data_IF_165092044259
#
_entry.id   IF_165092044259
#
_cell.length_a   1.000
_cell.length_b   1.000
_cell.length_c   1.000
_cell.angle_alpha   90.00
_cell.angle_beta   90.00
_cell.angle_gamma   90.00
#
_symmetry.space_group_name_H-M   'P 1'
#
loop_
_entity.id
_entity.type
_entity.pdbx_description
1 polymer ?
#
# COMPACT_ATOMS: atom_id res chain seq x y z
N UNK A 1 7.45 1.07 28.21
CA UNK A 1 7.81 -0.14 28.13
C UNK A 1 7.29 -0.11 26.55
N UNK A 2 8.30 -0.61 25.90
CA UNK A 2 9.11 -1.00 24.52
C UNK A 2 8.54 -2.64 24.42
N UNK A 3 8.10 -2.37 22.96
CA UNK A 3 7.86 -3.74 22.34
C UNK A 3 8.48 -4.09 21.11
N UNK A 4 9.70 -4.49 20.38
CA UNK A 4 10.33 -4.26 19.90
C UNK A 4 10.10 -5.51 18.56
N UNK A 5 10.04 -5.30 17.48
CA UNK A 5 9.97 -6.29 16.75
C UNK A 5 10.84 -6.09 15.61
N UNK A 6 12.10 -7.18 14.84
CA UNK A 6 12.62 -6.87 13.77
C UNK A 6 12.41 -8.01 12.98
N UNK A 7 12.71 -8.03 11.41
CA UNK A 7 12.45 -8.37 10.92
C UNK A 7 13.30 -8.42 9.50
N UNK A 8 13.27 -9.49 8.93
CA UNK A 8 13.96 -9.41 7.19
C UNK A 8 13.10 -10.44 6.53
N UNK A 9 13.13 -10.13 5.26
CA UNK A 9 12.33 -10.65 4.20
C UNK A 9 13.16 -10.78 2.87
N UNK A 10 12.58 -11.55 1.68
CA UNK A 10 13.46 -11.96 0.64
C UNK A 10 12.65 -12.49 -0.41
N UNK A 11 12.13 -11.82 -1.57
CA UNK A 11 10.59 -12.40 -2.20
C UNK A 11 12.07 -12.03 -4.07
N UNK A 12 11.63 -13.58 -4.33
CA UNK A 12 12.48 -13.40 -5.54
C UNK A 12 11.03 -14.09 -6.41
N UNK A 13 10.37 -13.18 -7.76
CA UNK A 13 9.36 -13.28 -8.57
C UNK A 13 9.95 -13.70 -9.74
N UNK A 14 9.81 -14.63 -10.55
CA UNK A 14 9.72 -14.83 -11.81
C UNK A 14 8.70 -14.54 -12.50
N UNK A 15 8.24 -13.71 -13.52
CA UNK A 15 7.70 -13.44 -14.51
C UNK A 15 7.47 -13.96 -16.20
N UNK A 16 6.45 -14.30 -16.51
CA UNK A 16 6.73 -15.12 -18.02
C UNK A 16 5.52 -15.10 -18.26
N UNK A 17 4.69 -14.16 -19.18
CA UNK A 17 3.26 -14.30 -19.83
C UNK A 17 3.15 -15.19 -21.29
N UNK A 18 4.56 -15.17 -22.27
CA UNK A 18 4.95 -15.12 -23.23
C UNK A 18 4.13 -15.13 -24.00
N UNK A 19 3.85 -13.47 -24.32
CA UNK A 19 3.29 -12.71 -25.28
C UNK A 19 3.87 -11.89 -25.99
N UNK A 20 3.39 -11.54 -27.20
CA UNK A 20 4.03 -10.83 -27.66
C UNK A 20 4.53 -9.32 -27.78
N UNK A 21 3.51 -8.77 -26.31
CA UNK A 21 3.90 -7.85 -25.31
C UNK A 21 5.24 -7.80 -24.80
N UNK A 22 5.51 -9.12 -24.07
CA UNK A 22 6.41 -9.31 -23.17
C UNK A 22 7.53 -10.05 -24.11
N UNK A 23 8.31 -9.82 -24.57
CA UNK A 23 9.54 -10.61 -25.15
C UNK A 23 10.49 -11.77 -24.40
N UNK A 24 10.55 -10.73 -23.36
CA UNK A 24 11.50 -11.26 -21.94
C UNK A 24 10.87 -11.29 -20.62
N UNK A 25 11.40 -12.85 -19.94
CA UNK A 25 10.81 -12.81 -18.64
C UNK A 25 11.20 -11.77 -17.74
N UNK A 26 10.28 -10.92 -16.49
CA UNK A 26 11.20 -10.30 -16.04
C UNK A 26 11.56 -10.61 -14.58
N UNK A 27 12.41 -10.39 -13.75
CA UNK A 27 13.08 -11.61 -12.74
C UNK A 27 13.16 -10.31 -11.45
N UNK A 28 12.01 -10.32 -10.90
CA UNK A 28 11.96 -9.14 -9.64
C UNK A 28 12.99 -10.10 -8.45
N UNK A 29 14.10 -9.21 -7.68
CA UNK A 29 14.45 -9.72 -6.62
C UNK A 29 14.46 -8.63 -5.83
N UNK A 30 13.34 -8.73 -4.03
CA UNK A 30 13.23 -7.48 -3.85
C UNK A 30 14.35 -7.88 -2.24
N UNK A 31 14.84 -7.12 -1.43
CA UNK A 31 15.39 -7.20 -0.47
C UNK A 31 14.77 -6.76 1.04
N UNK A 32 14.33 -6.91 1.83
CA UNK A 32 13.72 -6.26 2.55
C UNK A 32 14.08 -5.97 4.68
N UNK A 33 14.02 -5.14 5.07
CA UNK A 33 14.66 -5.13 6.53
C UNK A 33 13.22 -3.97 6.92
N UNK A 34 13.02 -4.61 8.56
CA UNK A 34 12.28 -3.76 8.90
C UNK A 34 11.98 -3.74 10.40
N UNK A 35 11.96 -2.47 11.02
CA UNK A 35 12.07 -2.44 12.52
C UNK A 35 10.51 -1.49 12.72
N UNK A 36 10.15 -1.87 14.20
CA UNK A 36 8.84 -1.46 14.79
C UNK A 36 9.01 -1.20 16.09
N UNK A 37 9.04 -0.29 16.88
CA UNK A 37 8.75 -0.07 18.31
C UNK A 37 7.06 0.43 18.46
N UNK A 38 6.08 -0.49 19.64
CA UNK A 38 5.08 -0.30 20.14
C UNK A 38 5.56 0.15 21.60
N UNK A 39 5.00 1.48 22.00
CA UNK A 39 5.38 2.09 22.84
C UNK A 39 4.62 2.06 23.98
N UNK A 40 4.15 1.86 25.08
CA UNK A 40 2.95 1.79 26.11
C UNK A 40 3.29 3.55 26.79
N UNK A 41 2.76 4.36 26.09
CA UNK A 41 3.57 5.65 27.00
C UNK A 41 2.91 5.99 28.18
N UNK A 42 1.17 5.47 28.26
CA UNK A 42 0.47 5.54 29.58
C UNK A 42 -0.67 4.11 29.76
N UNK A 43 -1.26 4.37 30.44
CA UNK A 43 -2.13 3.08 30.40
C UNK A 43 -2.94 3.05 29.45
N UNK A 44 -3.44 4.26 29.04
CA UNK A 44 -4.78 4.60 27.81
C UNK A 44 -4.16 4.55 26.23
N UNK A 45 -2.82 4.99 26.25
CA UNK A 45 -2.12 5.43 25.64
C UNK A 45 -1.09 4.64 24.57
N UNK A 46 -0.86 4.31 23.52
CA UNK A 46 0.02 3.46 22.80
C UNK A 46 0.67 4.10 21.11
N UNK A 47 2.08 4.33 21.27
CA UNK A 47 2.63 4.83 19.78
C UNK A 47 3.20 3.43 19.03
N UNK A 48 3.07 3.45 17.67
CA UNK A 48 3.71 2.54 17.54
C UNK A 48 4.69 3.31 16.16
N UNK A 49 5.61 2.70 16.10
CA UNK A 49 6.32 3.66 15.13
C UNK A 49 7.05 2.60 14.07
N UNK A 50 7.12 2.49 12.92
CA UNK A 50 7.51 1.46 12.30
C UNK A 50 8.53 1.81 11.19
N UNK A 51 9.44 1.11 10.50
CA UNK A 51 10.07 1.61 9.02
C UNK A 51 10.63 0.33 8.57
N UNK A 52 10.47 0.38 7.08
CA UNK A 52 10.60 -0.40 6.58
C UNK A 52 11.49 0.34 4.89
N UNK A 53 12.54 -0.88 4.84
CA UNK A 53 13.60 -0.13 4.06
C UNK A 53 13.34 -2.12 2.92
N UNK A 54 13.33 -1.40 1.53
CA UNK A 54 13.30 -2.19 0.87
C UNK A 54 14.38 -1.85 -0.53
N UNK A 55 15.10 -3.15 -1.35
CA UNK A 55 15.60 -2.82 -2.21
C UNK A 55 15.55 -3.85 -3.03
N UNK A 56 15.00 -2.89 -4.16
CA UNK A 56 14.36 -3.83 -5.33
C UNK A 56 15.28 -3.22 -6.81
N UNK A 57 15.65 -4.55 -7.46
CA UNK A 57 16.69 -4.42 -8.24
C UNK A 57 16.39 -3.88 -9.66
N UNK A 58 15.12 -3.87 -9.71
CA UNK A 58 14.69 -2.72 -10.92
C UNK A 58 14.44 -1.57 -10.63
N UNK A 59 13.75 -1.19 -9.38
CA UNK A 59 13.42 0.10 -8.75
C UNK A 59 14.68 0.54 -7.63
N UNK A 60 15.21 0.11 -7.39
CA UNK A 60 16.40 0.52 -6.21
C UNK A 60 15.67 0.69 -5.43
N UNK A 61 16.22 1.35 -4.25
CA UNK A 61 15.71 2.22 -2.53
C UNK A 61 14.10 2.56 -2.30
N UNK A 62 13.70 1.79 -1.94
CA UNK A 62 12.19 2.41 -1.55
C UNK A 62 12.05 2.26 0.51
N UNK A 63 11.89 3.11 0.74
CA UNK A 63 11.73 3.32 2.54
C UNK A 63 10.24 3.79 2.80
N UNK A 64 9.61 2.82 3.52
CA UNK A 64 8.51 3.11 4.06
C UNK A 64 8.23 3.47 5.24
N UNK A 65 7.73 4.45 6.10
CA UNK A 65 7.53 4.60 7.50
C UNK A 65 6.19 4.85 7.79
N UNK A 66 6.33 4.38 9.06
CA UNK A 66 4.51 4.77 9.62
C UNK A 66 4.73 4.74 11.02
N UNK A 67 3.53 5.62 11.30
CA UNK A 67 3.24 5.80 12.64
C UNK A 67 1.88 5.48 13.03
N UNK A 68 1.74 5.09 14.37
CA UNK A 68 0.10 4.56 15.14
C UNK A 68 0.15 5.45 15.92
N UNK A 69 -1.18 5.74 16.21
CA UNK A 69 -1.64 5.99 18.02
C UNK A 69 -2.83 5.92 17.74
N UNK A 70 -2.88 4.85 19.41
CA UNK A 70 -3.97 3.84 19.81
C UNK A 70 -4.50 5.33 21.15
N UNK A 71 -5.40 5.36 21.42
CA UNK A 71 -6.01 5.67 22.36
C UNK A 71 -7.59 5.27 23.23
N UNK A 72 -7.28 4.71 24.55
CA UNK A 72 -8.08 4.16 25.20
C UNK A 72 -8.93 4.47 26.19
N UNK A 73 -9.73 5.58 26.01
CA UNK A 73 -10.17 6.91 26.79
C UNK A 73 -11.39 5.94 28.42
N UNK A 74 -11.95 4.63 27.99
CA UNK A 74 -12.77 3.90 28.35
C UNK A 74 -12.66 2.50 28.05
N UNK A 75 -12.77 1.32 28.55
CA UNK A 75 -12.69 -0.38 28.25
C UNK A 75 -13.42 -0.31 27.32
N UNK A 76 -14.73 0.38 26.73
CA UNK A 76 -15.52 1.01 25.44
C UNK A 76 -15.17 1.56 24.34
N UNK A 77 -14.31 1.95 24.45
CA UNK A 77 -14.08 3.38 23.49
C UNK A 77 -12.61 3.03 23.26
N UNK A 78 -12.22 2.92 21.87
CA UNK A 78 -11.06 2.91 21.22
C UNK A 78 -10.58 3.77 20.18
N UNK A 79 -10.13 4.87 20.11
CA UNK A 79 -9.51 5.86 18.95
C UNK A 79 -8.47 5.21 18.24
N UNK A 80 -8.25 5.20 17.19
CA UNK A 80 -6.54 4.83 16.21
C UNK A 80 -6.49 5.83 15.24
N UNK A 81 -5.63 6.20 15.42
CA UNK A 81 -5.17 7.35 13.96
C UNK A 81 -3.71 6.47 13.08
N UNK A 82 -3.88 6.44 12.20
CA UNK A 82 -2.72 5.52 11.53
C UNK A 82 -2.07 7.28 10.58
N UNK A 83 -0.47 6.87 9.96
CA UNK A 83 -0.12 7.43 8.78
C UNK A 83 0.99 6.53 8.70
N UNK A 84 1.13 7.40 7.22
CA UNK A 84 2.21 6.02 6.61
C UNK A 84 2.40 6.49 4.87
N UNK A 85 3.49 5.54 4.64
CA UNK A 85 4.19 5.46 3.07
C UNK A 85 3.92 4.67 2.75
N UNK A 86 3.14 4.18 1.67
CA UNK A 86 3.03 2.69 0.58
C UNK A 86 3.55 2.90 -0.66
N UNK A 87 3.54 1.74 -1.17
CA UNK A 87 4.46 1.62 -2.63
C UNK A 87 3.78 0.40 -3.22
N UNK A 88 3.32 0.35 -4.54
CA UNK A 88 3.39 -0.73 -5.70
C UNK A 88 4.14 -0.33 -6.45
N UNK A 89 4.70 -2.11 -6.48
CA UNK A 89 5.23 -2.27 -8.34
C UNK A 89 4.31 -2.83 -9.30
N UNK A 90 3.46 -2.01 -10.38
CA UNK A 90 2.41 -2.35 -10.66
C UNK A 90 3.14 -3.45 -12.25
N UNK A 91 2.84 -4.37 -12.30
CA UNK A 91 2.90 -5.09 -13.46
C UNK A 91 1.49 -5.42 -13.85
N UNK A 92 1.60 -4.66 -15.36
CA UNK A 92 0.59 -4.38 -16.62
C UNK A 92 0.07 -5.85 -16.75
N UNK A 93 0.49 -6.27 -17.18
CA UNK A 93 0.04 -7.55 -17.49
C UNK A 93 -0.79 -8.88 -16.86
N UNK A 94 -0.51 -8.41 -15.53
CA UNK A 94 -1.55 -9.27 -14.78
C UNK A 94 -2.42 -8.44 -14.46
N UNK A 95 -2.68 -7.14 -14.38
CA UNK A 95 -3.85 -5.82 -13.85
C UNK A 95 -4.85 -6.09 -15.18
N UNK A 96 -4.25 -6.23 -16.61
CA UNK A 96 -5.01 -5.90 -17.86
C UNK A 96 -5.14 -6.88 -18.59
N UNK A 97 -6.24 -7.28 -18.14
CA UNK A 97 -6.80 -8.46 -19.04
C UNK A 97 -7.11 -8.06 -20.65
N UNK A 98 -7.25 -6.70 -21.62
CA UNK A 98 -7.34 -6.69 -22.64
C UNK A 98 -5.79 -6.56 -23.45
N UNK A 99 -4.51 -6.47 -22.21
CA UNK A 99 -3.44 -6.93 -22.90
C UNK A 99 -3.26 -8.39 -23.70
N UNK A 100 -4.17 -9.37 -23.32
CA UNK A 100 -3.71 -10.69 -23.43
C UNK A 100 -5.06 -11.06 -24.69
N UNK A 101 -5.53 -10.06 -24.96
CA UNK A 101 -6.69 -10.45 -25.41
C UNK A 101 -6.47 -10.49 -26.82
N UNK A 102 -5.51 -9.69 -27.15
CA UNK A 102 -4.69 -8.79 -28.45
C UNK A 102 -5.55 -7.72 -28.74
N UNK A 103 -7.21 -7.54 -27.94
CA UNK A 103 -7.82 -6.37 -28.61
C UNK A 103 -7.41 -5.10 -29.12
N UNK A 104 -6.61 -4.20 -28.25
CA UNK A 104 -6.00 -3.37 -28.09
C UNK A 104 -4.56 -3.54 -28.10
N UNK A 105 -3.28 -2.85 -28.88
CA UNK A 105 -1.96 -2.52 -28.46
C UNK A 105 -2.05 -1.98 -26.74
N UNK A 106 -0.82 -2.58 -26.35
CA UNK A 106 -0.83 -1.80 -24.79
C UNK A 106 0.83 -1.03 -24.88
N UNK A 107 0.93 0.20 -24.88
CA UNK A 107 1.92 1.13 -25.39
C UNK A 107 2.00 1.82 -23.94
N UNK A 108 3.94 1.57 -23.43
CA UNK A 108 4.30 2.19 -22.38
C UNK A 108 5.13 3.21 -23.10
N UNK A 109 5.01 4.45 -22.69
CA UNK A 109 5.85 5.88 -23.38
C UNK A 109 6.85 6.01 -22.68
N UNK A 110 7.16 5.81 -21.41
CA UNK A 110 8.23 5.77 -20.84
C UNK A 110 8.70 4.49 -19.57
N UNK A 111 9.89 4.84 -19.08
CA UNK A 111 9.80 3.99 -17.63
C UNK A 111 8.86 4.14 -16.38
N UNK A 112 8.39 3.09 -16.48
CA UNK A 112 7.11 3.24 -15.03
C UNK A 112 7.64 3.26 -14.07
N UNK A 113 7.64 4.01 -12.89
CA UNK A 113 8.63 4.20 -11.55
C UNK A 113 7.13 3.27 -10.81
N UNK A 114 7.44 2.68 -9.71
CA UNK A 114 6.55 2.17 -8.38
C UNK A 114 5.82 3.51 -7.83
N UNK A 115 4.56 3.25 -8.17
CA UNK A 115 3.23 4.21 -7.24
C UNK A 115 3.73 4.05 -6.07
N UNK A 116 4.12 5.22 -5.62
CA UNK A 116 3.88 6.10 -4.05
C UNK A 116 2.81 6.80 -3.64
N UNK A 117 2.39 6.26 -2.98
CA UNK A 117 1.01 7.06 -1.83
C UNK A 117 1.52 7.40 -0.39
N UNK A 118 1.00 8.30 0.36
CA UNK A 118 0.80 9.02 1.31
C UNK A 118 -0.22 8.08 1.96
N UNK A 119 -0.78 8.20 3.38
CA UNK A 119 -2.18 7.65 3.84
C UNK A 119 -2.05 8.27 5.25
N UNK A 120 -3.21 8.65 5.56
CA UNK A 120 -3.70 8.55 7.13
C UNK A 120 -5.41 7.79 6.98
N UNK A 121 -4.96 7.21 8.30
CA UNK A 121 -6.46 6.87 8.15
C UNK A 121 -6.60 6.97 9.91
N UNK A 122 -8.28 6.94 10.12
CA UNK A 122 -8.74 7.45 11.58
C UNK A 122 -9.90 6.12 11.89
N UNK A 123 -9.87 5.96 12.82
CA UNK A 123 -10.41 4.55 13.23
C UNK A 123 -11.30 4.88 14.55
N UNK A 124 -12.47 4.56 14.51
CA UNK A 124 -13.48 4.62 16.19
C UNK A 124 -14.32 3.26 16.38
N UNK A 125 -13.53 2.33 17.43
CA UNK A 125 -14.26 1.78 18.12
C UNK A 125 -15.09 2.08 19.11
N UNK A 126 -16.74 1.44 19.73
CA UNK A 126 -17.00 1.34 20.51
C UNK A 126 -17.56 0.22 21.21
N UNK A 127 -18.01 -0.17 22.42
CA UNK A 127 -18.44 -1.33 22.62
C UNK A 127 -19.88 -0.98 23.62
N UNK A 128 -20.72 -0.96 23.42
CA UNK A 128 -22.24 -0.58 24.43
C UNK A 128 -22.30 -1.99 25.10
N UNK A 129 -22.31 -2.26 26.84
CA UNK A 129 -22.63 -3.75 26.86
C UNK A 129 -23.72 -3.52 27.75
N UNK A 130 -24.53 -4.59 27.82
CA UNK A 130 -25.91 -4.43 28.48
C UNK A 130 -25.89 -5.29 29.23
N UNK A 131 -26.65 -5.07 30.64
CA UNK A 131 -27.35 -6.29 31.73
C UNK A 131 -26.97 -7.23 31.75
N UNK A 132 -27.50 -7.91 30.76
CA UNK A 132 -28.04 -9.32 29.87
C UNK A 132 -26.83 -9.79 29.41
N UNK A 133 -25.59 -9.37 29.13
CA UNK A 133 -24.40 -10.03 29.20
C UNK A 133 -24.30 -9.81 27.13
N UNK A 134 -25.38 -8.86 26.78
CA UNK A 134 -25.08 -9.08 25.51
C UNK A 134 -24.17 -7.57 24.96
N UNK A 135 -23.34 -7.71 24.37
CA UNK A 135 -23.25 -5.91 23.44
C UNK A 135 -23.46 -6.00 21.94
N UNK A 136 -22.88 -4.63 21.98
CA UNK A 136 -23.55 -3.77 20.63
C UNK A 136 -22.12 -3.09 19.85
N UNK A 137 -21.31 -3.36 18.73
CA UNK A 137 -20.41 -2.99 18.54
C UNK A 137 -20.50 -2.07 17.79
N UNK A 138 -19.93 -0.72 17.56
CA UNK A 138 -20.29 0.28 16.48
C UNK A 138 -18.57 0.60 16.13
N UNK A 139 -18.13 0.62 15.02
CA UNK A 139 -16.51 0.72 14.11
C UNK A 139 -17.12 1.64 13.03
N UNK A 140 -16.54 2.42 12.91
CA UNK A 140 -16.21 3.73 12.11
C UNK A 140 -15.01 4.30 11.75
N UNK A 141 -14.90 4.26 10.49
CA UNK A 141 -13.18 4.51 9.63
C UNK A 141 -13.66 5.48 8.75
N UNK A 142 -12.80 6.37 8.83
CA UNK A 142 -12.20 7.53 7.16
C UNK A 142 -10.71 7.48 7.39
N UNK A 143 -10.15 7.76 5.98
CA UNK A 143 -8.99 7.51 5.15
C UNK A 143 -9.02 8.72 4.30
N UNK A 144 -7.66 9.46 4.25
CA UNK A 144 -7.12 9.84 2.94
C UNK A 144 -6.23 9.13 2.61
N UNK A 145 -5.91 8.96 0.90
CA UNK A 145 -4.70 8.64 0.30
C UNK A 145 -4.41 9.58 -0.93
N UNK A 146 -3.19 10.20 -0.82
CA UNK A 146 -2.38 11.18 -1.78
C UNK A 146 -1.69 10.01 -2.33
N UNK A 147 -1.29 10.41 -3.67
CA UNK A 147 -0.56 9.64 -4.87
C UNK A 147 0.50 10.59 -4.81
N UNK A 148 1.69 10.40 -4.82
CA UNK A 148 2.94 10.75 -5.55
C UNK A 148 3.26 11.12 -6.98
N UNK A 149 2.82 8.96 -7.33
CA UNK A 149 3.16 8.65 -8.32
C UNK A 149 1.87 7.56 -8.42
N UNK A 150 1.24 7.54 -9.92
CA UNK A 150 -0.01 6.86 -9.54
C UNK A 150 0.42 6.18 -11.34
N UNK A 151 0.33 5.07 -11.60
CA UNK A 151 0.05 4.56 -12.84
C UNK A 151 -1.29 4.46 -13.65
N UNK A 152 -1.46 5.25 -14.86
CA UNK A 152 -3.16 5.25 -15.21
C UNK A 152 -3.18 5.09 -16.61
N UNK A 153 -3.88 3.92 -16.69
CA UNK A 153 -4.24 3.93 -18.32
C UNK A 153 -4.78 4.90 -18.83
N UNK A 154 -4.72 5.40 -20.35
CA UNK A 154 -5.38 6.07 -20.88
C UNK A 154 -5.87 5.16 -22.18
N UNK A 155 -7.36 5.15 -22.16
CA UNK A 155 -8.42 4.51 -22.83
C UNK A 155 -8.86 5.17 -24.25
N UNK A 156 -8.65 6.65 -24.16
CA UNK A 156 -9.55 7.70 -24.71
C UNK A 156 -8.79 8.39 -26.06
N UNK A 157 -7.23 8.10 -26.03
CA UNK A 157 -6.12 8.89 -26.77
C UNK A 157 -6.96 7.91 -27.78
N UNK A 158 -6.60 6.79 -27.91
CA UNK A 158 -6.83 5.73 -29.17
C UNK A 158 -7.51 4.84 -29.02
N UNK A 159 -8.51 4.40 -29.77
CA UNK A 159 -9.83 3.54 -29.57
C UNK A 159 -8.60 2.08 -29.66
N UNK A 160 -7.63 2.28 -30.24
CA UNK A 160 -6.69 1.20 -30.72
C UNK A 160 -5.62 0.57 -29.89
N UNK A 161 -5.41 1.53 -28.57
CA UNK A 161 -4.18 1.49 -28.28
C UNK A 161 -4.71 1.06 -26.69
N UNK A 162 -4.12 0.84 -25.48
CA UNK A 162 -3.84 1.58 -24.00
C UNK A 162 -2.70 2.07 -23.88
N UNK A 163 -2.10 3.22 -23.04
CA UNK A 163 -1.02 4.10 -23.16
C UNK A 163 -1.19 3.93 -21.42
N UNK A 164 -0.07 3.52 -21.03
CA UNK A 164 0.52 3.65 -19.70
C UNK A 164 1.66 4.74 -19.69
N UNK A 165 1.41 5.67 -18.85
CA UNK A 165 2.07 6.61 -17.81
C UNK A 165 2.39 6.59 -16.92
N UNK A 166 3.61 7.20 -16.16
CA UNK A 166 3.48 7.55 -14.45
C UNK A 166 2.73 8.98 -14.57
N UNK A 167 1.64 9.39 -13.30
CA UNK A 167 1.30 9.93 -13.54
C UNK A 167 1.37 11.37 -13.56
N UNK A 168 1.39 12.66 -13.73
CA UNK A 168 1.93 13.71 -14.02
C UNK A 168 1.29 14.57 -13.07
N UNK A 169 1.34 14.36 -11.83
CA UNK A 169 0.74 15.41 -10.88
C UNK A 169 0.33 14.66 -9.78
N UNK A 170 -1.07 14.73 -9.07
CA UNK A 170 -1.19 14.10 -8.10
C UNK A 170 -3.32 13.18 -7.99
N UNK A 171 -2.87 12.10 -7.47
CA UNK A 171 -4.45 11.34 -7.33
C UNK A 171 -5.10 11.68 -5.76
N UNK A 172 -6.23 11.50 -5.49
CA UNK A 172 -6.82 11.42 -4.13
C UNK A 172 -7.64 10.66 -3.78
N UNK A 173 -7.76 9.89 -2.95
CA UNK A 173 -8.98 9.22 -2.39
C UNK A 173 -9.52 9.39 -0.98
#
# INVERSE_FOLDING_TARGET
NHNLLLGAAFRYQYYNDNTTATTTAEKTKIYSVFLQDEIKLAEKHHILLGARYDYNNNHGNIFTPRIAYKWNPTQNDVFRINAGTGFRIVNLFTEEHAALTGSRDVIITEDLKPETSYNINFNYLKKIRFENGTFLGFETSAWYTYFNNQIIPDYDTNPNQIIYSNLNGYAQT
#
